data_IF_077860238007
#
_entry.id   IF_077860238007
#
_cell.length_a   1.000
_cell.length_b   1.000
_cell.length_c   1.000
_cell.angle_alpha   90.00
_cell.angle_beta   90.00
_cell.angle_gamma   90.00
#
_symmetry.space_group_name_H-M   'P 1'
#
loop_
_entity.id
_entity.type
_entity.pdbx_description
1 polymer ?
#
# COMPACT_ATOMS: atom_id res chain seq x y z
N UNK A 1 5.63 21.38 -9.31
CA UNK A 1 5.43 20.24 -9.05
C UNK A 1 4.58 20.10 -7.95
N UNK A 2 3.94 19.10 -7.74
CA UNK A 2 3.45 18.72 -6.42
C UNK A 2 4.73 18.17 -5.53
N UNK A 3 5.11 18.17 -4.30
CA UNK A 3 5.55 17.13 -3.51
C UNK A 3 4.71 15.78 -3.47
N UNK A 4 5.83 14.65 -3.64
CA UNK A 4 5.55 13.46 -2.97
C UNK A 4 4.63 13.32 -1.95
N UNK A 5 3.42 12.81 -2.13
CA UNK A 5 2.85 12.24 -0.15
C UNK A 5 2.93 10.91 -0.27
N UNK A 6 3.42 10.13 1.16
CA UNK A 6 3.46 9.14 1.49
C UNK A 6 2.58 8.64 1.50
N UNK A 7 2.31 6.84 0.76
CA UNK A 7 0.74 6.26 1.33
C UNK A 7 1.20 4.90 1.39
N UNK A 8 1.02 4.58 2.97
CA UNK A 8 1.20 3.58 3.65
C UNK A 8 -0.30 2.52 3.10
N UNK A 9 0.11 1.17 2.55
CA UNK A 9 -0.79 -0.10 2.41
C UNK A 9 -0.25 -1.55 2.73
N UNK A 10 -1.14 -1.45 3.85
CA UNK A 10 -1.52 -2.98 4.27
C UNK A 10 -1.93 -4.07 3.98
N UNK A 11 -1.05 -5.16 3.86
CA UNK A 11 -1.76 -6.45 2.27
C UNK A 11 -1.86 -6.10 1.04
N UNK A 12 -0.39 -4.88 1.15
CA UNK A 12 -0.51 -4.66 -0.43
C UNK A 12 -0.40 -5.79 -1.65
N UNK A 13 -0.16 -6.94 -1.75
CA UNK A 13 -0.08 -8.09 -2.01
C UNK A 13 -1.52 -8.95 -2.03
N UNK A 14 -2.16 -8.67 -1.35
CA UNK A 14 -3.25 -9.41 -1.45
C UNK A 14 -4.85 -8.80 -2.61
N UNK A 15 -4.92 -9.57 -3.20
CA UNK A 15 -6.35 -8.96 -3.95
C UNK A 15 -6.67 -7.50 -4.19
N UNK A 16 -7.03 -7.10 -2.91
CA UNK A 16 -7.36 -5.78 -2.82
C UNK A 16 -6.61 -4.70 -2.68
N UNK A 17 -5.38 -5.00 -1.86
CA UNK A 17 -3.82 -4.34 -2.18
C UNK A 17 -3.25 -4.01 -3.30
N UNK A 18 -3.86 -5.14 -3.91
CA UNK A 18 -3.16 -5.05 -5.12
C UNK A 18 -3.49 -4.00 -6.32
N UNK A 19 -4.92 -3.95 -6.71
CA UNK A 19 -5.81 -3.49 -7.50
C UNK A 19 -5.55 -2.01 -6.55
N UNK A 20 -5.74 -1.65 -5.48
CA UNK A 20 -5.37 -0.48 -4.75
C UNK A 20 -3.85 0.38 -5.55
N UNK A 21 -2.95 -0.40 -4.83
CA UNK A 21 -1.62 0.43 -5.25
C UNK A 21 -1.41 0.63 -6.99
N UNK A 22 -2.10 -0.31 -7.81
CA UNK A 22 -1.87 0.08 -9.42
C UNK A 22 -3.45 1.62 -9.06
N UNK A 23 -4.03 2.06 -8.12
CA UNK A 23 -4.81 2.94 -8.62
C UNK A 23 -4.55 4.31 -7.79
N UNK A 24 -3.97 4.05 -6.78
CA UNK A 24 -3.16 5.29 -6.39
C UNK A 24 -2.02 5.22 -7.24
N UNK A 25 -0.87 4.49 -8.27
CA UNK A 25 -0.01 5.19 -8.34
C UNK A 25 -0.50 5.70 -10.15
N UNK A 26 -1.26 5.31 -10.30
CA UNK A 26 -2.19 5.55 -11.62
C UNK A 26 -2.60 7.18 -11.38
N UNK A 27 -3.32 6.98 -10.47
CA UNK A 27 -3.36 8.70 -9.81
C UNK A 27 -4.92 8.73 -9.84
N UNK A 28 -5.86 7.68 -9.93
CA UNK A 28 -7.27 7.28 -9.79
C UNK A 28 -7.32 8.19 -8.41
N UNK A 29 -6.67 7.72 -7.28
CA UNK A 29 -6.88 8.05 -5.90
C UNK A 29 -7.09 10.01 -5.16
N UNK A 30 -5.78 9.66 -5.91
CA UNK A 30 -5.47 10.78 -4.89
C UNK A 30 -4.90 12.26 -6.05
N UNK A 31 -5.42 11.90 -7.07
CA UNK A 31 -4.94 12.97 -8.56
C UNK A 31 -3.96 12.80 -9.62
N UNK A 32 -4.11 13.61 -10.53
CA UNK A 32 -3.22 12.71 -11.74
C UNK A 32 -2.27 13.52 -12.26
N UNK A 33 -1.77 15.14 -10.62
CA UNK A 33 -0.82 15.32 -10.88
C UNK A 33 -0.02 15.93 -9.33
N UNK A 34 -0.63 14.61 -8.58
CA UNK A 34 -0.10 14.09 -7.70
C UNK A 34 1.02 12.97 -7.03
N UNK A 35 2.36 13.26 -6.93
CA UNK A 35 3.09 12.36 -7.11
C UNK A 35 3.15 11.38 -5.55
N UNK A 36 3.88 10.37 -5.48
CA UNK A 36 3.21 9.29 -4.49
C UNK A 36 4.58 8.35 -4.67
N UNK A 37 4.50 8.32 -3.32
CA UNK A 37 5.49 7.25 -2.81
C UNK A 37 4.94 6.16 -1.74
N UNK A 38 4.85 4.97 -2.62
CA UNK A 38 4.39 3.92 -1.96
C UNK A 38 5.13 3.25 -0.69
N UNK A 39 4.03 2.82 0.45
CA UNK A 39 4.65 2.21 1.42
C UNK A 39 3.92 0.97 2.08
N UNK A 40 4.50 -0.16 0.93
CA UNK A 40 3.63 -1.60 1.11
C UNK A 40 4.10 -2.20 2.68
N UNK A 41 3.32 -2.54 2.92
CA UNK A 41 3.75 -3.81 4.12
C UNK A 41 2.94 -5.00 3.76
N UNK A 42 3.35 -6.11 3.90
CA UNK A 42 2.48 -6.98 4.21
C UNK A 42 3.43 -8.70 5.27
N UNK A 43 2.33 -9.77 5.35
CA UNK A 43 3.25 -10.40 6.72
C UNK A 43 4.57 -10.78 6.64
N UNK A 44 5.14 -11.04 8.06
CA UNK A 44 6.61 -11.52 7.68
C UNK A 44 6.96 -12.97 7.26
N UNK A 45 6.43 -13.44 5.77
CA UNK A 45 5.98 -14.75 5.70
C UNK A 45 6.65 -14.94 4.40
N UNK A 46 7.93 -15.44 4.05
CA UNK A 46 7.91 -15.74 2.64
C UNK A 46 7.37 -15.67 1.45
N UNK A 47 6.64 -16.47 1.59
CA UNK A 47 5.27 -16.57 0.57
C UNK A 47 4.85 -14.68 0.01
N UNK A 48 4.14 -14.31 1.23
CA UNK A 48 3.69 -12.91 1.29
C UNK A 48 4.43 -12.23 0.90
N UNK A 49 5.95 -12.00 1.44
CA UNK A 49 7.09 -11.22 0.99
C UNK A 49 7.49 -11.42 -0.24
N UNK A 50 7.63 -12.62 -0.88
CA UNK A 50 8.05 -12.99 -2.59
C UNK A 50 6.62 -12.23 -3.49
N UNK A 51 5.76 -11.87 -2.99
CA UNK A 51 4.23 -12.18 -3.58
C UNK A 51 4.34 -10.44 -3.78
N UNK A 52 4.90 -9.75 -2.61
CA UNK A 52 4.82 -7.96 -2.68
C UNK A 52 6.26 -7.50 -3.48
N UNK A 53 7.16 -8.28 -3.68
CA UNK A 53 8.39 -8.05 -4.39
C UNK A 53 7.56 -8.03 -5.91
N UNK A 54 6.66 -9.10 -6.15
CA UNK A 54 6.51 -9.09 -7.88
C UNK A 54 5.41 -7.89 -8.01
N UNK A 55 4.55 -7.77 -6.67
CA UNK A 55 3.86 -6.33 -6.92
C UNK A 55 4.54 -5.61 -7.19
N UNK A 56 5.83 -4.86 -6.31
CA UNK A 56 7.10 -3.82 -6.80
C UNK A 56 6.99 -3.68 -8.32
N UNK A 57 7.69 -4.86 -8.89
CA UNK A 57 8.51 -5.10 -10.04
C UNK A 57 6.95 -4.93 -11.49
N UNK A 58 6.03 -5.44 -10.89
CA UNK A 58 4.72 -5.30 -12.34
C UNK A 58 4.73 -3.49 -12.08
N UNK A 59 4.77 -2.68 -10.92
CA UNK A 59 4.41 -1.34 -10.55
C UNK A 59 5.74 -0.59 -11.38
N UNK A 60 6.84 -1.06 -11.38
CA UNK A 60 8.00 -0.42 -12.18
C UNK A 60 7.83 -0.71 -13.37
N UNK A 61 7.41 -2.03 -13.68
CA UNK A 61 6.92 -1.95 -15.45
C UNK A 61 6.39 -1.13 -15.68
N UNK A 62 5.19 -0.95 -15.35
CA UNK A 62 4.14 -0.12 -15.90
C UNK A 62 4.38 1.22 -15.94
N UNK A 63 5.66 1.53 -15.37
CA UNK A 63 6.64 2.77 -15.42
C UNK A 63 5.53 4.44 -15.43
N UNK A 64 5.05 4.24 -13.55
CA UNK A 64 3.77 5.19 -13.90
C UNK A 64 4.14 6.32 -13.37
N UNK A 65 4.09 7.60 -14.19
CA UNK A 65 4.68 8.87 -13.97
C UNK A 65 4.95 9.24 -12.31
N UNK A 66 3.77 9.26 -11.97
CA UNK A 66 3.47 9.80 -10.89
C UNK A 66 3.80 8.80 -9.47
N UNK A 67 4.48 7.72 -9.74
CA UNK A 67 4.92 6.82 -8.74
C UNK A 67 6.47 7.16 -8.56
N UNK A 68 6.69 8.11 -7.50
CA UNK A 68 7.70 8.57 -6.90
C UNK A 68 8.78 7.58 -6.35
N UNK A 69 8.05 7.04 -5.97
CA UNK A 69 9.38 5.71 -5.20
C UNK A 69 8.12 4.63 -4.32
N UNK A 70 8.85 3.63 -3.92
CA UNK A 70 7.76 2.30 -3.63
C UNK A 70 9.04 1.70 -2.13
N UNK A 71 7.98 1.68 -0.94
CA UNK A 71 9.30 0.80 -0.14
C UNK A 71 8.28 -0.72 0.48
N UNK A 72 8.57 -1.48 0.04
CA UNK A 72 8.07 -2.59 0.56
C UNK A 72 8.77 -3.77 1.83
N UNK A 73 7.67 -3.60 2.71
CA UNK A 73 8.96 -3.72 4.37
C UNK A 73 7.55 -5.17 4.73
N UNK A 74 8.07 -5.81 5.95
CA UNK A 74 7.24 -6.84 7.04
C UNK A 74 7.27 -5.70 8.06
N UNK A 75 7.74 -4.36 8.43
CA UNK A 75 7.98 -3.82 9.79
C UNK A 75 7.17 -2.63 9.39
N UNK A 76 6.04 -2.45 10.33
CA UNK A 76 4.59 -1.70 10.00
C UNK A 76 5.74 -0.40 11.02
N UNK A 77 6.42 -0.18 11.05
CA UNK A 77 7.06 0.84 12.02
C UNK A 77 7.91 1.75 10.61
N UNK A 78 8.30 0.50 9.64
CA UNK A 78 8.68 1.38 8.08
C UNK A 78 7.89 1.61 7.30
N UNK A 79 6.51 1.03 7.57
CA UNK A 79 5.46 1.47 6.49
C UNK A 79 4.69 2.49 6.90
N UNK A 80 4.78 3.23 7.85
CA UNK A 80 3.70 4.17 8.41
C UNK A 80 4.75 5.25 8.41
N UNK A 81 6.35 5.04 8.36
CA UNK A 81 6.78 5.78 8.49
C UNK A 81 6.68 7.46 7.66
N UNK A 82 5.86 8.71 8.62
CA UNK A 82 6.18 9.72 7.82
C UNK A 82 4.74 9.67 6.37
N UNK A 83 4.29 8.75 6.89
CA UNK A 83 3.09 8.23 6.02
C UNK A 83 1.76 9.69 6.18
N UNK A 84 1.70 9.98 4.72
CA UNK A 84 0.29 11.11 4.57
C UNK A 84 -1.21 10.28 4.54
N UNK A 85 -1.47 9.18 3.87
CA UNK A 85 -2.15 8.36 4.11
C UNK A 85 -1.79 6.98 4.28
N UNK A 86 -2.95 6.42 4.96
CA UNK A 86 -2.79 4.92 5.72
C UNK A 86 -4.07 4.50 4.73
N UNK A 87 -4.05 3.00 4.26
CA UNK A 87 -4.72 2.21 3.47
C UNK A 87 -4.80 0.80 4.52
N UNK A 88 -5.41 0.70 5.11
CA UNK A 88 -5.36 -0.60 5.94
C UNK A 88 -6.07 -1.75 5.29
N UNK A 89 -6.00 -2.32 4.20
CA UNK A 89 -6.55 -3.49 3.88
C UNK A 89 -6.17 -4.78 4.54
N UNK A 90 -7.25 -5.49 4.52
CA UNK A 90 -7.18 -6.18 5.70
C UNK A 90 -6.59 -7.92 4.95
N UNK A 91 -5.82 -7.88 5.06
CA UNK A 91 -4.86 -9.64 4.84
C UNK A 91 -5.07 -10.47 5.61
N UNK A 92 -5.58 -9.95 6.91
CA UNK A 92 -5.43 -10.60 8.11
C UNK A 92 -7.16 -11.30 8.43
N UNK A 93 -6.80 -12.24 8.67
CA UNK A 93 -8.42 -12.97 9.51
C UNK A 93 -8.84 -12.14 10.09
N UNK A 94 -10.07 -11.84 10.48
CA UNK A 94 -10.59 -11.38 12.05
C UNK A 94 -10.26 -12.41 13.25
N UNK A 95 -9.54 -11.86 14.35
CA UNK A 95 -9.14 -12.52 15.29
C UNK A 95 -10.33 -11.85 16.62
N UNK A 96 -10.31 -12.58 17.52
CA UNK A 96 -11.42 -12.40 18.51
C UNK A 96 -11.29 -10.54 18.79
N UNK A 97 -12.44 -9.89 18.76
CA UNK A 97 -12.25 -8.61 19.45
C UNK A 97 -12.04 -7.67 18.45
N UNK A 98 -11.79 -8.31 16.95
CA UNK A 98 -12.00 -7.32 15.89
C UNK A 98 -13.04 -7.14 15.08
N UNK A 99 -14.03 -5.76 14.92
CA UNK A 99 -14.79 -5.94 14.38
C UNK A 99 -14.82 -5.31 13.10
N UNK A 100 -15.55 -5.37 12.14
CA UNK A 100 -15.59 -5.07 10.81
C UNK A 100 -15.16 -3.35 10.79
N UNK A 101 -16.04 -2.69 11.96
CA UNK A 101 -16.29 -1.17 12.24
C UNK A 101 -14.46 -0.52 12.09
N UNK A 102 -13.53 -1.38 13.02
CA UNK A 102 -12.79 -1.17 13.23
C UNK A 102 -11.72 -1.14 11.82
N UNK A 103 -12.16 -2.06 11.11
CA UNK A 103 -11.24 -2.21 9.56
C UNK A 103 -11.67 -0.72 8.89
N UNK A 104 -12.99 -0.96 9.11
CA UNK A 104 -13.27 0.28 7.77
C UNK A 104 -12.94 1.85 8.41
N UNK A 105 -12.92 2.26 9.93
CA UNK A 105 -12.29 3.47 10.59
C UNK A 105 -10.88 3.24 9.81
N UNK A 106 -10.09 2.33 10.17
CA UNK A 106 -8.42 2.19 9.43
C UNK A 106 -8.38 2.66 8.10
N UNK A 107 -9.41 1.95 7.43
CA UNK A 107 -9.51 1.94 5.96
C UNK A 107 -9.84 3.36 5.67
N UNK A 108 -10.43 4.37 6.30
CA UNK A 108 -11.04 5.70 6.05
C UNK A 108 -10.01 7.13 5.82
#
# INVERSE_FOLDING_TARGET
MKSPVRVAVTGAAGQIGYSLVFRIASGEMLGKDQPVILQMLELPLEKAQAALKGVMMELEDCAFPLLAGMVGTDDAEVAFKDADYALLVGARPRGPGMERKDLLLENA
#
